data_IF_856537973264
#
_entry.id   IF_856537973264
#
_cell.length_a   1.000
_cell.length_b   1.000
_cell.length_c   1.000
_cell.angle_alpha   90.00
_cell.angle_beta   90.00
_cell.angle_gamma   90.00
#
_symmetry.space_group_name_H-M   'P 1'
#
loop_
_entity.id
_entity.type
_entity.pdbx_description
1 polymer ?
#
# COMPACT_ATOMS: atom_id res chain seq x y z
N UNK A 1 6.82 -28.92 -13.53
CA UNK A 1 5.41 -28.89 -13.82
C UNK A 1 4.95 -29.56 -12.60
N UNK A 2 4.89 -28.63 -11.59
CA UNK A 2 4.55 -28.78 -10.34
C UNK A 2 3.19 -29.13 -10.09
N UNK A 3 2.74 -30.33 -9.93
CA UNK A 3 1.24 -30.60 -10.01
C UNK A 3 1.19 -30.22 -8.51
N UNK A 4 0.05 -29.46 -7.73
CA UNK A 4 0.04 -29.23 -6.78
C UNK A 4 -1.65 -29.88 -6.33
N UNK A 5 -1.89 -30.98 -5.83
CA UNK A 5 -3.04 -31.44 -5.24
C UNK A 5 -4.25 -30.75 -4.94
N UNK A 6 -5.17 -31.26 -5.57
CA UNK A 6 -6.31 -30.02 -5.83
C UNK A 6 -6.82 -29.75 -4.64
N UNK A 7 -5.81 -30.05 -3.74
CA UNK A 7 -6.77 -30.28 -2.35
C UNK A 7 -5.40 -29.66 -1.01
N UNK A 8 -4.93 -28.80 -1.48
CA UNK A 8 -4.22 -28.13 -0.77
C UNK A 8 -4.76 -27.11 -0.81
N UNK A 9 -4.34 -26.40 0.42
CA UNK A 9 -5.17 -25.35 1.08
C UNK A 9 -4.16 -23.98 0.08
N UNK A 10 -4.65 -23.24 -0.85
CA UNK A 10 -4.30 -22.21 -1.32
C UNK A 10 -4.11 -20.93 -0.11
N UNK A 11 -4.76 -20.63 0.65
CA UNK A 11 -4.70 -19.73 1.80
C UNK A 11 -4.75 -20.34 2.85
N UNK A 12 -3.80 -19.74 3.58
CA UNK A 12 -3.22 -19.85 5.09
C UNK A 12 -3.76 -18.66 5.98
N UNK A 13 -4.07 -18.48 7.31
CA UNK A 13 -4.08 -17.43 8.06
C UNK A 13 -3.78 -18.18 9.31
N UNK A 14 -2.72 -17.35 9.53
CA UNK A 14 -1.71 -17.90 10.89
C UNK A 14 -1.74 -16.73 12.08
N UNK A 15 -2.05 -16.43 13.11
CA UNK A 15 -2.68 -15.57 14.20
C UNK A 15 -1.58 -15.80 15.70
N UNK A 16 -0.37 -15.03 16.05
CA UNK A 16 0.19 -15.83 17.27
C UNK A 16 -0.07 -15.69 18.24
N UNK A 17 -0.28 -16.99 19.34
CA UNK A 17 -0.73 -17.12 20.12
C UNK A 17 -2.13 -18.16 19.75
N UNK A 18 -2.76 -18.23 18.82
CA UNK A 18 -4.13 -19.01 18.54
C UNK A 18 -3.05 -19.97 18.57
N UNK A 19 -3.78 -21.84 18.70
CA UNK A 19 -3.76 -22.70 18.56
C UNK A 19 -4.29 -23.29 18.03
N UNK A 20 -5.41 -23.02 17.19
CA UNK A 20 -6.53 -23.13 16.47
C UNK A 20 -5.92 -23.69 15.19
N UNK A 21 -6.61 -24.18 14.53
CA UNK A 21 -6.41 -24.33 12.74
C UNK A 21 -7.49 -23.23 12.34
N UNK A 22 -6.67 -22.20 12.00
CA UNK A 22 -8.18 -21.26 11.34
C UNK A 22 -8.08 -21.37 9.16
N UNK A 23 -9.09 -22.01 8.96
CA UNK A 23 -9.22 -22.20 7.52
C UNK A 23 -9.97 -21.09 6.94
N UNK A 24 -8.88 -20.57 6.24
CA UNK A 24 -9.53 -19.42 5.25
C UNK A 24 -10.43 -19.33 4.15
N UNK A 25 -11.75 -19.14 4.68
CA UNK A 25 -13.01 -19.36 3.71
C UNK A 25 -12.79 -17.87 2.68
N UNK A 26 -12.73 -17.02 2.79
CA UNK A 26 -12.47 -16.01 2.27
C UNK A 26 -11.27 -14.65 2.56
N UNK A 27 -11.22 -14.28 1.72
CA UNK A 27 -10.53 -12.59 2.09
C UNK A 27 -10.67 -11.41 0.93
N UNK A 28 -10.34 -10.21 1.52
CA UNK A 28 -10.49 -8.86 0.35
C UNK A 28 -9.68 -8.46 1.15
N UNK A 29 -8.74 -7.59 0.38
CA UNK A 29 -8.12 -6.78 0.95
C UNK A 29 -7.37 -5.46 0.09
N UNK A 30 -6.72 -4.58 0.23
CA UNK A 30 -6.35 -3.38 -0.21
C UNK A 30 -4.78 -3.07 0.46
N UNK A 31 -3.95 -2.82 -1.29
CA UNK A 31 -2.52 -2.16 -0.11
C UNK A 31 -2.67 -0.91 -1.23
N UNK A 32 -1.88 -0.08 -1.49
CA UNK A 32 -1.72 1.12 -1.83
C UNK A 32 -0.64 2.45 -1.25
N UNK A 33 0.05 2.71 -2.60
CA UNK A 33 1.23 3.61 -2.11
C UNK A 33 0.81 4.87 -1.06
N UNK A 34 1.34 5.34 0.16
CA UNK A 34 1.05 5.95 1.03
C UNK A 34 -0.26 5.58 1.77
N UNK A 35 -0.53 4.68 1.76
CA UNK A 35 -1.66 4.19 2.41
C UNK A 35 -1.18 2.17 3.39
N UNK A 36 -1.84 3.23 4.64
CA UNK A 36 -1.65 0.85 5.46
C UNK A 36 -2.60 0.09 4.89
N UNK A 37 -2.39 -0.67 4.41
CA UNK A 37 -2.88 -1.72 3.70
C UNK A 37 -3.78 -2.66 4.74
N UNK A 38 -5.10 -3.12 4.47
CA UNK A 38 -6.11 -3.48 5.22
C UNK A 38 -6.47 -4.87 4.48
N UNK A 39 -6.84 -5.86 5.40
CA UNK A 39 -7.44 -7.12 4.79
C UNK A 39 -8.27 -7.52 6.06
N UNK A 40 -9.63 -7.92 5.38
CA UNK A 40 -10.80 -8.52 6.17
C UNK A 40 -10.68 -9.77 5.19
N UNK A 41 -10.29 -10.83 6.83
CA UNK A 41 -10.25 -12.14 6.27
C UNK A 41 -11.82 -13.35 7.11
N UNK A 42 -12.26 -13.73 6.21
CA UNK A 42 -13.53 -14.35 6.84
C UNK A 42 -12.77 -15.92 7.20
N UNK A 43 -12.92 -16.58 8.25
CA UNK A 43 -12.03 -18.13 8.69
C UNK A 43 -13.51 -19.10 9.35
N UNK A 44 -13.11 -20.10 9.03
CA UNK A 44 -13.80 -21.63 9.86
C UNK A 44 -12.82 -22.05 10.68
N UNK A 45 -13.24 -22.41 12.27
CA UNK A 45 -12.77 -23.01 13.19
C UNK A 45 -13.67 -23.95 13.84
N UNK A 46 -13.19 -25.62 13.80
CA UNK A 46 -13.64 -26.30 13.75
C UNK A 46 -13.94 -26.46 15.83
N UNK A 47 -13.19 -25.93 16.57
CA UNK A 47 -13.24 -25.88 18.48
C UNK A 47 -14.50 -24.70 18.30
N UNK A 48 -14.59 -24.87 19.79
CA UNK A 48 -15.22 -24.32 20.95
C UNK A 48 -14.53 -22.86 20.73
N UNK A 49 -15.64 -21.97 20.95
CA UNK A 49 -15.47 -20.73 20.59
C UNK A 49 -13.73 -19.98 21.06
N UNK A 50 -12.97 -19.05 20.21
CA UNK A 50 -11.57 -18.78 19.92
C UNK A 50 -11.93 -17.56 20.93
N UNK A 51 -11.10 -17.25 21.74
CA UNK A 51 -10.55 -16.09 22.77
C UNK A 51 -10.59 -15.01 22.03
N UNK A 52 -11.40 -14.26 21.13
CA UNK A 52 -11.12 -13.39 20.42
C UNK A 52 -10.44 -12.49 20.69
N UNK A 53 -10.66 -12.02 22.34
CA UNK A 53 -10.02 -10.97 22.84
C UNK A 53 -8.22 -10.67 23.19
N UNK A 54 -8.17 -11.87 23.19
CA UNK A 54 -6.64 -12.38 23.66
C UNK A 54 -5.87 -12.29 22.14
N UNK A 55 -6.41 -12.41 20.85
CA UNK A 55 -5.96 -12.26 19.54
C UNK A 55 -5.78 -11.26 18.83
N UNK A 56 -6.22 -10.08 19.67
CA UNK A 56 -6.27 -8.38 19.38
C UNK A 56 -4.76 -8.01 19.60
N UNK A 57 -4.29 -7.10 18.61
CA UNK A 57 -2.87 -6.51 18.18
C UNK A 57 -1.65 -8.01 18.17
N UNK A 58 -1.91 -8.99 18.40
CA UNK A 58 -1.12 -10.36 17.92
C UNK A 58 -0.75 -10.28 16.69
N UNK A 59 0.60 -10.32 16.15
CA UNK A 59 0.82 -10.83 15.03
C UNK A 59 0.20 -11.82 14.50
N UNK A 60 -0.45 -12.04 13.07
CA UNK A 60 -0.79 -12.43 12.02
C UNK A 60 -0.23 -12.18 10.68
N UNK A 61 -0.64 -13.57 9.90
CA UNK A 61 0.13 -13.64 9.00
C UNK A 61 -1.23 -14.17 7.61
N UNK A 62 -1.30 -13.76 6.58
CA UNK A 62 -1.70 -14.02 5.59
C UNK A 62 -0.74 -14.87 4.02
N UNK A 63 -1.15 -15.98 4.11
CA UNK A 63 -0.58 -16.64 3.10
C UNK A 63 -0.89 -16.85 2.32
N UNK A 64 -0.42 -16.64 0.69
CA UNK A 64 -1.28 -17.02 -0.42
C UNK A 64 -0.21 -17.68 -1.10
N UNK A 65 -0.23 -19.12 -1.18
CA UNK A 65 0.37 -20.31 -1.69
C UNK A 65 0.01 -20.57 -3.32
N UNK A 66 0.76 -21.64 -3.77
CA UNK A 66 0.63 -21.89 -5.02
C UNK A 66 1.20 -21.00 -5.97
N UNK A 67 2.27 -20.38 -5.80
CA UNK A 67 3.13 -19.50 -6.43
C UNK A 67 4.46 -20.42 -6.59
N UNK A 68 5.53 -20.19 -7.45
CA UNK A 68 6.94 -20.76 -7.10
C UNK A 68 7.43 -20.00 -5.82
N UNK A 69 7.25 -18.72 -5.41
CA UNK A 69 7.34 -18.53 -3.84
C UNK A 69 6.03 -18.06 -3.18
N UNK A 70 5.92 -18.02 -2.16
CA UNK A 70 4.38 -17.59 -1.20
C UNK A 70 4.54 -16.32 -0.96
N UNK A 71 3.24 -15.82 -1.65
CA UNK A 71 3.15 -14.32 -1.14
C UNK A 71 2.62 -14.36 0.32
N UNK A 72 3.18 -13.56 1.42
CA UNK A 72 3.09 -13.06 2.62
C UNK A 72 2.11 -12.00 3.03
N UNK A 73 1.64 -12.09 3.95
CA UNK A 73 0.76 -10.63 4.03
C UNK A 73 0.81 -10.52 5.73
N UNK A 74 1.46 -9.91 6.21
CA UNK A 74 1.95 -10.40 7.64
C UNK A 74 1.59 -8.71 8.34
N UNK A 75 0.80 -8.48 9.42
CA UNK A 75 0.54 -7.26 10.02
C UNK A 75 0.54 -7.91 11.41
N UNK A 76 -0.61 -6.60 12.00
CA UNK A 76 -1.45 -7.74 13.70
C UNK A 76 -3.29 -7.41 13.42
N UNK A 77 -3.65 -8.47 13.96
CA UNK A 77 -4.83 -8.55 14.38
C UNK A 77 -5.68 -7.07 14.80
N UNK A 78 -6.00 -6.39 14.19
CA UNK A 78 -6.58 -4.97 14.51
C UNK A 78 -8.23 -5.20 14.98
N UNK A 79 -8.78 -6.18 14.53
CA UNK A 79 -10.05 -6.58 14.69
C UNK A 79 -10.49 -8.15 14.54
N UNK A 80 -11.03 -8.22 15.67
CA UNK A 80 -11.70 -9.92 15.29
C UNK A 80 -12.75 -9.96 15.49
N UNK A 81 -14.07 -10.65 15.34
CA UNK A 81 -15.34 -10.76 15.57
C UNK A 81 -15.68 -12.07 14.90
N UNK A 82 -16.90 -12.66 15.94
CA UNK A 82 -17.88 -13.99 15.35
C UNK A 82 -18.31 -13.15 14.68
N UNK A 83 -18.84 -13.86 13.93
CA UNK A 83 -19.99 -14.17 12.92
C UNK A 83 -21.03 -14.69 13.14
N UNK A 84 -21.03 -15.93 12.70
CA UNK A 84 -22.13 -17.25 13.18
C UNK A 84 -21.43 -18.59 13.50
N UNK A 85 -22.41 -19.48 13.95
CA UNK A 85 -22.05 -20.56 14.58
C UNK A 85 -23.31 -21.55 13.57
N UNK A 86 -22.46 -22.73 13.12
CA UNK A 86 -23.19 -23.56 12.17
C UNK A 86 -23.02 -24.92 12.84
N UNK A 87 -24.20 -26.18 12.72
CA UNK A 87 -23.59 -27.57 12.69
C UNK A 87 -22.16 -27.91 13.14
N UNK A 88 -21.09 -27.38 12.54
CA UNK A 88 -19.69 -27.95 12.21
C UNK A 88 -18.97 -26.89 12.24
N UNK A 89 -19.23 -25.25 12.19
CA UNK A 89 -18.03 -24.64 12.29
C UNK A 89 -18.34 -23.41 13.07
N UNK A 90 -17.27 -22.52 13.61
CA UNK A 90 -17.45 -21.03 14.12
C UNK A 90 -17.00 -20.44 12.63
N UNK A 91 -17.58 -19.35 12.79
CA UNK A 91 -17.09 -18.46 11.69
C UNK A 91 -16.94 -17.12 12.42
N UNK A 92 -15.83 -16.54 12.06
CA UNK A 92 -14.98 -15.60 12.57
C UNK A 92 -14.12 -14.18 11.31
N UNK A 93 -14.34 -13.45 11.93
CA UNK A 93 -14.22 -12.55 10.60
C UNK A 93 -12.52 -11.47 11.55
N UNK A 94 -11.24 -11.35 10.86
CA UNK A 94 -10.50 -10.81 11.22
C UNK A 94 -10.52 -9.84 10.35
N UNK A 95 -9.65 -8.38 10.90
CA UNK A 95 -9.29 -7.43 10.23
C UNK A 95 -7.71 -7.33 10.24
N UNK A 96 -6.57 -7.77 9.23
CA UNK A 96 -5.63 -7.72 9.44
C UNK A 96 -5.04 -6.55 9.12
N UNK A 97 -3.67 -5.72 9.19
CA UNK A 97 -3.62 -4.33 9.17
C UNK A 97 -1.83 -4.23 9.35
N UNK A 98 -0.93 -3.39 8.86
CA UNK A 98 0.28 -2.62 9.75
C UNK A 98 0.17 -2.52 11.26
N UNK A 99 1.23 -2.44 12.07
CA UNK A 99 1.19 -2.02 13.28
C UNK A 99 1.57 -0.64 12.87
N UNK A 100 1.99 0.41 11.90
CA UNK A 100 1.84 1.73 11.76
C UNK A 100 0.02 1.93 11.53
N UNK A 101 -0.67 0.88 11.77
CA UNK A 101 -2.82 1.50 12.34
C UNK A 101 -2.28 2.15 13.83
N UNK A 102 -1.51 1.49 14.03
CA UNK A 102 -1.55 1.87 15.61
C UNK A 102 -1.41 3.68 16.15
N UNK A 103 -1.02 4.32 14.86
CA UNK A 103 -0.55 5.85 14.70
C UNK A 103 -1.83 6.73 14.58
N UNK A 104 -3.00 6.28 13.90
CA UNK A 104 -4.14 6.73 13.79
C UNK A 104 -4.93 6.75 14.95
N UNK A 105 -4.47 5.99 15.80
CA UNK A 105 -5.14 6.06 17.50
C UNK A 105 -4.46 6.87 18.30
N UNK A 106 -3.44 7.74 17.84
CA UNK A 106 -2.48 8.94 18.39
C UNK A 106 -2.29 9.85 18.11
N UNK A 107 -3.24 11.17 18.83
CA UNK A 107 -3.35 12.29 18.09
C UNK A 107 -2.68 13.25 19.19
N UNK A 108 -1.26 14.07 18.88
CA UNK A 108 -0.77 14.94 19.58
C UNK A 108 -0.58 16.35 18.71
N UNK A 109 -0.01 17.10 19.85
CA UNK A 109 0.86 18.75 19.70
C UNK A 109 2.32 18.26 19.87
N UNK A 110 2.95 18.66 18.90
CA UNK A 110 4.65 18.56 19.04
C UNK A 110 5.11 20.14 18.10
N UNK A 111 6.19 19.97 18.43
CA UNK A 111 7.03 20.75 17.70
C UNK A 111 8.34 20.33 17.55
N UNK A 112 8.80 20.47 16.28
CA UNK A 112 9.83 19.22 15.91
C UNK A 112 10.84 20.67 15.43
N UNK A 113 12.12 20.93 15.81
CA UNK A 113 13.18 22.51 15.27
C UNK A 113 14.30 21.30 15.27
N UNK A 114 15.03 22.23 14.06
CA UNK A 114 16.21 21.51 13.22
C UNK A 114 16.21 20.26 12.76
N UNK A 115 15.10 19.52 12.64
CA UNK A 115 14.97 17.96 12.24
C UNK A 115 15.52 18.20 10.63
N UNK A 116 15.26 16.98 10.12
CA UNK A 116 15.03 16.49 9.04
C UNK A 116 13.66 15.64 8.93
N UNK A 117 12.89 15.54 7.69
CA UNK A 117 11.38 14.70 7.62
C UNK A 117 11.70 13.41 7.88
N UNK A 118 12.86 12.74 7.60
CA UNK A 118 13.56 11.66 8.15
C UNK A 118 13.31 11.42 9.55
N UNK A 119 14.22 12.18 9.86
CA UNK A 119 14.35 12.46 11.37
C UNK A 119 13.07 12.10 12.39
N UNK A 120 12.22 13.24 12.04
CA UNK A 120 10.69 13.20 12.32
C UNK A 120 10.02 11.77 12.50
N UNK A 121 9.99 11.33 10.94
CA UNK A 121 9.41 10.57 11.09
C UNK A 121 9.86 9.12 11.69
N UNK A 122 11.36 9.08 12.24
CA UNK A 122 12.02 7.93 12.89
C UNK A 122 11.49 8.19 14.50
N UNK A 123 11.46 9.69 14.72
CA UNK A 123 11.03 10.11 16.22
C UNK A 123 9.20 9.99 16.67
N UNK A 124 9.07 9.69 15.89
CA UNK A 124 7.56 9.88 15.79
C UNK A 124 6.97 8.25 16.29
N UNK A 125 8.16 7.30 15.17
CA UNK A 125 7.86 5.79 15.15
C UNK A 125 8.36 5.22 16.72
N UNK A 126 9.41 6.17 16.97
CA UNK A 126 9.94 5.75 18.63
C UNK A 126 8.91 6.14 19.39
N UNK A 127 8.57 7.07 18.84
CA UNK A 127 7.89 7.81 20.56
C UNK A 127 6.42 6.97 20.60
N UNK A 128 5.88 6.38 19.57
CA UNK A 128 4.91 4.97 19.50
C UNK A 128 5.04 3.73 20.19
N UNK A 129 6.28 3.89 20.15
CA UNK A 129 6.74 2.48 20.71
C UNK A 129 6.96 1.33 20.02
N UNK A 130 6.75 1.48 18.46
CA UNK A 130 6.61 0.61 17.57
C UNK A 130 7.81 0.09 17.08
N UNK A 131 8.22 -1.03 16.97
CA UNK A 131 9.13 -2.01 16.57
C UNK A 131 9.61 -1.26 15.42
N UNK A 132 11.14 -0.50 15.50
CA UNK A 132 11.89 -0.07 15.01
C UNK A 132 12.67 -1.06 13.75
N UNK A 133 12.63 -2.11 13.64
CA UNK A 133 12.79 -2.95 12.65
C UNK A 133 12.18 -2.68 11.16
N UNK A 134 10.72 -2.73 11.55
CA UNK A 134 9.57 -2.29 10.78
C UNK A 134 9.68 -0.51 10.19
N UNK A 135 10.40 -0.52 10.27
CA UNK A 135 10.56 0.81 9.64
C UNK A 135 11.89 1.01 9.33
N UNK A 136 11.68 1.58 7.89
CA UNK A 136 12.84 2.03 6.92
C UNK A 136 12.84 3.13 5.96
N UNK A 137 13.79 3.99 6.09
CA UNK A 137 13.71 4.98 4.87
C UNK A 137 14.77 4.96 4.39
N UNK A 138 14.52 5.58 2.55
CA UNK A 138 15.52 5.13 2.18
C UNK A 138 15.65 6.39 0.96
N UNK A 139 15.96 7.04 0.97
CA UNK A 139 15.75 8.29 0.09
C UNK A 139 17.52 8.55 -0.77
N UNK A 140 17.41 9.17 -1.46
CA UNK A 140 18.61 9.37 -2.31
C UNK A 140 19.21 10.63 -1.94
N UNK A 141 17.93 11.60 -1.91
CA UNK A 141 18.39 13.07 -1.42
C UNK A 141 18.22 13.23 -0.46
N UNK A 142 19.53 14.04 -0.12
CA UNK A 142 19.63 14.84 1.38
C UNK A 142 17.91 15.33 1.85
N UNK A 143 17.40 14.71 2.89
CA UNK A 143 16.32 16.00 3.49
C UNK A 143 16.43 17.56 4.00
N UNK A 144 16.36 18.56 3.63
CA UNK A 144 16.80 19.51 3.85
C UNK A 144 16.35 19.56 5.86
N UNK A 145 16.79 20.27 6.54
CA UNK A 145 16.63 20.59 8.03
C UNK A 145 15.37 21.51 7.95
N UNK A 146 14.23 20.91 9.00
CA UNK A 146 13.35 22.23 8.76
C UNK A 146 13.53 23.35 10.01
N UNK A 147 13.55 24.17 9.67
CA UNK A 147 13.60 25.13 10.85
C UNK A 147 12.47 24.64 12.22
N UNK A 148 11.25 24.95 11.52
CA UNK A 148 10.19 24.55 12.49
C UNK A 148 9.10 23.40 11.74
N UNK A 149 8.39 22.76 12.38
CA UNK A 149 7.32 21.89 12.32
C UNK A 149 6.16 21.69 13.23
N UNK A 150 5.46 21.47 12.91
CA UNK A 150 4.24 21.29 14.04
C UNK A 150 3.28 20.27 13.55
N UNK A 151 3.07 19.18 14.93
CA UNK A 151 1.99 18.77 14.20
C UNK A 151 1.40 19.35 15.60
N UNK A 152 -0.08 19.63 14.78
CA UNK A 152 -0.83 20.52 15.64
C UNK A 152 -2.73 20.13 15.70
N UNK A 153 -3.09 18.91 16.63
CA UNK A 153 -4.52 18.48 16.65
C UNK A 153 -4.41 16.96 15.86
N UNK A 154 -3.60 16.58 15.25
CA UNK A 154 -3.99 15.59 13.69
C UNK A 154 -2.87 14.68 14.29
N UNK A 155 -3.84 13.20 13.93
CA UNK A 155 -3.18 11.89 14.52
C UNK A 155 -1.72 11.71 13.84
N UNK A 156 -0.43 10.67 14.49
CA UNK A 156 0.81 10.72 14.34
C UNK A 156 0.66 9.69 12.75
N UNK A 157 -0.28 9.58 12.28
CA UNK A 157 -0.65 8.55 10.58
C UNK A 157 -0.40 10.16 9.46
N UNK A 158 -1.63 10.40 9.69
CA UNK A 158 -2.09 11.65 9.01
C UNK A 158 -0.67 12.84 9.07
N UNK A 159 -0.46 13.23 10.59
CA UNK A 159 0.94 13.82 10.41
C UNK A 159 2.36 13.76 9.85
N UNK A 160 2.19 12.13 9.78
CA UNK A 160 3.54 11.59 8.47
C UNK A 160 3.32 11.22 7.15
N UNK A 161 1.54 11.44 6.83
CA UNK A 161 1.45 11.57 5.45
C UNK A 161 1.53 12.65 4.71
N UNK A 162 0.72 14.03 5.56
CA UNK A 162 0.74 15.37 5.51
C UNK A 162 2.39 15.58 5.15
N UNK A 163 3.89 15.42 6.26
CA UNK A 163 4.72 15.45 6.10
C UNK A 163 5.37 14.74 4.05
N UNK A 164 4.84 13.38 4.07
CA UNK A 164 5.58 12.69 2.97
C UNK A 164 4.87 13.55 1.61
N UNK A 165 3.88 14.13 1.64
CA UNK A 165 2.92 14.81 0.35
C UNK A 165 3.59 16.02 0.79
N UNK A 166 4.44 17.07 1.63
CA UNK A 166 4.71 18.17 1.03
C UNK A 166 6.49 17.81 0.96
N UNK A 167 7.07 16.86 0.95
CA UNK A 167 8.79 16.79 1.00
C UNK A 167 8.62 15.52 -0.13
N UNK A 168 7.67 15.18 -1.16
CA UNK A 168 8.17 14.35 -2.08
C UNK A 168 8.59 13.02 -1.57
N UNK A 169 7.99 12.04 -0.38
CA UNK A 169 7.97 10.88 -0.17
C UNK A 169 6.94 10.43 -0.36
N UNK A 170 6.97 9.34 -0.68
CA UNK A 170 5.79 8.00 -0.21
C UNK A 170 6.12 7.01 0.24
N UNK A 171 5.44 6.01 0.63
CA UNK A 171 5.66 5.21 1.87
C UNK A 171 5.03 3.65 0.79
N UNK A 172 5.60 2.45 1.25
CA UNK A 172 4.83 1.13 0.78
C UNK A 172 5.19 0.12 1.76
N UNK A 173 4.56 -1.01 1.84
CA UNK A 173 5.21 -2.31 2.99
C UNK A 173 5.78 -3.04 2.05
N UNK A 174 6.55 -3.93 3.08
CA UNK A 174 7.78 -5.39 2.36
C UNK A 174 7.09 -6.07 3.21
N UNK A 175 6.72 -7.47 3.26
CA UNK A 175 6.48 -8.89 3.58
C UNK A 175 7.48 -9.88 3.87
N UNK A 176 7.65 -10.14 4.60
CA UNK A 176 8.15 -11.63 4.83
C UNK A 176 7.48 -12.57 5.80
N UNK A 177 7.48 -13.72 5.89
CA UNK A 177 6.55 -14.70 7.08
C UNK A 177 6.47 -13.92 8.17
N UNK A 178 7.60 -13.16 8.83
CA UNK A 178 7.41 -13.00 10.02
C UNK A 178 7.47 -11.55 10.45
N UNK A 179 7.57 -10.89 9.37
CA UNK A 179 7.44 -9.22 9.53
C UNK A 179 7.13 -8.59 8.27
N UNK A 180 6.21 -7.10 8.81
CA UNK A 180 6.31 -6.47 7.62
C UNK A 180 6.74 -5.34 7.98
N UNK A 181 7.37 -4.34 6.78
CA UNK A 181 8.09 -3.10 7.05
C UNK A 181 7.60 -2.00 6.41
N UNK A 182 7.60 -1.12 6.88
CA UNK A 182 7.02 0.37 6.51
C UNK A 182 8.42 1.00 5.77
N UNK A 183 8.34 1.23 4.40
CA UNK A 183 9.60 1.78 3.70
C UNK A 183 9.30 3.03 3.25
N UNK A 184 9.68 4.19 3.42
CA UNK A 184 9.62 5.46 3.13
C UNK A 184 10.52 5.31 1.90
N UNK A 185 10.59 6.19 1.23
CA UNK A 185 11.04 6.84 0.17
C UNK A 185 11.14 7.75 -0.94
N UNK A 186 11.87 8.54 -1.94
CA UNK A 186 11.68 9.70 -1.99
C UNK A 186 11.85 9.55 -4.00
N UNK A 187 11.66 8.19 -4.65
CA UNK A 187 11.91 7.78 -5.86
C UNK A 187 11.60 6.31 -6.05
N UNK A 188 11.22 6.54 -7.49
CA UNK A 188 10.84 4.95 -7.99
C UNK A 188 12.10 3.97 -8.26
N UNK A 189 13.01 4.46 -8.19
CA UNK A 189 14.55 3.79 -7.93
C UNK A 189 14.64 2.76 -6.88
N UNK A 190 14.13 3.35 -5.45
CA UNK A 190 14.06 1.99 -4.70
C UNK A 190 13.16 0.69 -5.01
N UNK A 191 12.26 1.20 -5.53
CA UNK A 191 11.31 -0.04 -6.13
C UNK A 191 12.05 -0.71 -6.77
N UNK A 192 11.45 -2.36 -6.33
CA UNK A 192 11.77 -3.76 -6.82
C UNK A 192 11.30 -3.74 -8.24
N UNK A 193 11.87 -4.73 -8.95
CA UNK A 193 10.51 -5.48 -10.41
C UNK A 193 10.27 -6.49 -9.77
N UNK A 194 8.95 -6.75 -9.99
CA UNK A 194 8.21 -8.43 -9.97
C UNK A 194 8.69 -8.95 -11.13
N UNK A 195 8.23 -10.33 -11.15
CA UNK A 195 8.65 -10.98 -12.62
C UNK A 195 7.19 -10.68 -13.59
N UNK A 196 7.72 -10.56 -15.05
CA UNK A 196 6.68 -10.52 -15.82
C UNK A 196 6.02 -10.98 -15.96
N UNK A 197 4.71 -10.20 -16.52
CA UNK A 197 3.27 -11.13 -16.57
C UNK A 197 3.11 -10.70 -17.95
N UNK A 198 2.30 -12.03 -18.56
CA UNK A 198 1.92 -11.97 -20.04
C UNK A 198 0.72 -11.44 -19.87
N UNK A 199 -0.51 -10.51 -20.91
CA UNK A 199 -1.75 -10.18 -20.94
C UNK A 199 -2.02 -11.45 -21.92
N UNK A 200 -3.04 -11.57 -21.58
CA UNK A 200 -4.13 -12.41 -22.08
C UNK A 200 -5.30 -12.02 -21.90
N UNK A 201 -6.28 -11.69 -23.06
CA UNK A 201 -7.57 -11.02 -22.95
C UNK A 201 -8.54 -11.72 -22.35
N UNK A 202 -9.89 -11.81 -21.46
CA UNK A 202 -10.19 -12.45 -20.83
C UNK A 202 -11.54 -13.11 -21.94
N UNK A 203 -11.17 -14.83 -21.96
CA UNK A 203 -11.95 -16.10 -22.75
C UNK A 203 -12.67 -16.73 -22.13
N UNK A 204 -12.64 -16.04 -20.86
CA UNK A 204 -14.54 -16.68 -20.22
C UNK A 204 -13.98 -18.04 -19.10
N UNK A 205 -12.72 -18.43 -19.42
CA UNK A 205 -12.11 -19.61 -19.00
C UNK A 205 -11.02 -19.21 -17.65
N UNK A 206 -11.09 -19.96 -16.26
CA UNK A 206 -9.96 -19.34 -15.43
C UNK A 206 -8.88 -19.73 -15.84
N UNK A 207 -7.52 -19.20 -15.90
CA UNK A 207 -6.07 -19.60 -16.51
C UNK A 207 -5.67 -19.83 -15.14
N UNK A 208 -5.11 -21.41 -15.64
CA UNK A 208 -4.22 -21.64 -14.72
C UNK A 208 -2.76 -21.07 -14.34
N UNK A 209 -2.55 -20.26 -15.62
CA UNK A 209 -1.28 -19.74 -15.63
C UNK A 209 -1.32 -18.23 -15.05
N UNK A 210 -0.56 -17.43 -14.37
CA UNK A 210 -0.38 -16.07 -14.06
C UNK A 210 -0.51 -15.64 -15.43
N UNK A 211 -1.94 -14.53 -15.32
CA UNK A 211 -1.58 -13.63 -16.29
C UNK A 211 -2.91 -12.01 -16.37
N UNK A 212 -2.31 -10.87 -17.02
CA UNK A 212 -3.25 -10.00 -17.11
C UNK A 212 -4.21 -10.04 -17.99
N UNK A 213 -5.48 -10.23 -17.63
CA UNK A 213 -6.33 -10.21 -18.32
C UNK A 213 -7.27 -9.17 -18.76
N UNK A 214 -7.52 -8.02 -18.50
CA UNK A 214 -8.22 -6.69 -18.49
C UNK A 214 -6.81 -5.70 -18.96
N UNK A 215 -6.99 -4.53 -18.88
CA UNK A 215 -5.75 -3.34 -19.28
C UNK A 215 -6.58 -2.30 -19.63
N UNK A 216 -7.37 -1.44 -18.92
CA UNK A 216 -8.18 0.10 -19.36
C UNK A 216 -6.98 1.05 -19.29
N UNK A 217 -7.05 1.55 -20.32
CA UNK A 217 -6.15 2.63 -20.82
C UNK A 217 -6.96 3.99 -20.77
N UNK A 218 -6.83 4.63 -19.19
CA UNK A 218 -7.43 5.84 -19.54
C UNK A 218 -6.60 7.41 -19.28
N UNK A 219 -6.91 8.53 -19.86
CA UNK A 219 -6.49 9.90 -19.99
C UNK A 219 -7.16 11.21 -19.34
N UNK A 220 -7.05 12.03 -18.20
CA UNK A 220 -7.56 12.05 -17.85
C UNK A 220 -6.68 14.11 -18.03
N UNK A 221 -7.22 15.20 -18.74
CA UNK A 221 -7.15 16.04 -18.85
C UNK A 221 -6.88 16.66 -16.93
N UNK A 222 -5.53 17.23 -16.94
CA UNK A 222 -4.59 17.59 -15.44
C UNK A 222 -3.92 19.36 -15.94
N UNK A 223 -3.37 19.62 -14.50
CA UNK A 223 -2.84 20.62 -14.94
C UNK A 223 -1.48 20.45 -15.18
N UNK A 224 -0.93 21.64 -16.21
CA UNK A 224 0.11 21.69 -16.97
C UNK A 224 1.36 21.96 -16.71
N UNK A 225 0.79 23.31 -15.67
CA UNK A 225 1.71 23.91 -14.56
C UNK A 225 1.09 23.79 -12.84
N UNK A 226 2.60 24.34 -12.42
CA UNK A 226 2.22 24.28 -10.70
C UNK A 226 2.84 25.11 -10.62
N UNK A 227 2.42 26.76 -9.78
CA UNK A 227 2.74 27.72 -8.93
C UNK A 227 2.39 27.41 -7.50
N UNK A 228 3.62 27.90 -6.37
CA UNK A 228 3.91 27.81 -5.59
C UNK A 228 3.79 29.44 -4.52
N UNK A 229 2.99 29.91 -3.65
CA UNK A 229 3.67 30.91 -2.75
C UNK A 229 3.58 30.81 -1.46
N UNK A 230 4.47 31.54 -1.10
CA UNK A 230 4.42 31.35 0.49
C UNK A 230 4.79 33.23 1.02
N UNK A 231 4.37 33.54 2.27
CA UNK A 231 5.11 35.39 2.68
C UNK A 231 6.14 34.86 4.17
N UNK A 232 7.00 35.32 3.85
CA UNK A 232 7.88 35.44 4.88
C UNK A 232 7.41 36.75 5.57
N UNK A 233 7.63 36.48 7.01
CA UNK A 233 7.02 38.02 7.52
C UNK A 233 8.07 38.03 7.98
N UNK A 234 9.49 37.52 8.50
CA UNK A 234 10.80 38.23 8.12
C UNK A 234 11.51 39.02 7.31
N UNK A 235 11.39 38.94 6.31
CA UNK A 235 11.21 39.64 4.79
C UNK A 235 10.39 39.71 4.04
N UNK A 236 9.59 40.83 4.55
CA UNK A 236 8.07 41.24 3.57
C UNK A 236 7.91 40.97 2.36
N UNK A 237 9.28 41.51 1.31
CA UNK A 237 9.56 42.33 0.55
C UNK A 237 10.09 41.29 -0.63
N UNK A 238 10.24 40.27 0.46
CA UNK A 238 10.89 39.03 -0.73
C UNK A 238 10.09 38.00 -0.72
N UNK A 239 9.68 37.66 -2.06
CA UNK A 239 8.76 36.79 -2.68
C UNK A 239 9.26 35.43 -2.60
N UNK A 240 8.46 34.42 -1.84
CA UNK A 240 8.98 33.11 -2.20
C UNK A 240 7.91 32.07 -3.03
N UNK A 241 8.24 32.83 -4.36
CA UNK A 241 7.50 31.86 -5.14
C UNK A 241 7.74 31.15 -6.18
N UNK A 242 7.33 29.70 -6.40
CA UNK A 242 7.69 28.82 -7.58
C UNK A 242 6.90 28.38 -8.66
N UNK A 243 7.23 27.89 -9.22
CA UNK A 243 6.58 28.07 -10.59
C UNK A 243 7.72 26.68 -11.81
N UNK A 244 6.78 25.98 -12.28
CA UNK A 244 7.30 25.19 -13.61
C UNK A 244 6.90 25.73 -14.82
N UNK A 245 6.19 25.54 -15.57
CA UNK A 245 6.13 26.17 -16.71
C UNK A 245 4.97 27.28 -17.24
N UNK A 246 5.63 28.32 -18.08
CA UNK A 246 4.06 28.80 -18.30
C UNK A 246 3.14 28.89 -18.98
N UNK A 247 2.73 27.47 -19.64
CA UNK A 247 2.11 27.36 -20.66
C UNK A 247 0.65 26.04 -19.76
N UNK A 248 -0.34 26.52 -20.74
CA UNK A 248 -1.71 25.29 -20.27
C UNK A 248 -2.58 25.88 -19.00
N UNK A 249 -3.15 24.66 -18.26
CA UNK A 249 -4.02 25.16 -16.77
C UNK A 249 -3.24 25.05 -15.55
N UNK A 250 -3.04 25.75 -15.16
CA UNK A 250 -2.43 26.08 -13.82
C UNK A 250 -2.93 25.65 -12.33
N UNK A 251 -2.05 24.62 -11.92
CA UNK A 251 -2.72 24.43 -10.33
C UNK A 251 -1.50 25.69 -9.31
N UNK A 252 -2.71 26.71 -8.56
CA UNK A 252 -2.12 27.74 -7.95
C UNK A 252 -1.82 26.81 -6.65
N UNK A 253 -1.19 26.86 -5.60
CA UNK A 253 -1.13 26.64 -3.87
C UNK A 253 -0.68 27.61 -3.30
N UNK A 254 -1.25 28.46 -2.04
CA UNK A 254 -0.30 28.76 -0.96
C UNK A 254 -0.46 28.54 -0.27
N UNK A 255 0.62 28.87 0.63
CA UNK A 255 1.14 28.59 2.22
C UNK A 255 1.60 26.87 2.41
N UNK A 256 2.22 26.51 1.28
CA UNK A 256 3.41 25.63 1.30
C UNK A 256 4.29 25.39 2.84
N UNK A 257 4.62 26.32 3.15
CA UNK A 257 5.37 26.47 4.65
C UNK A 257 6.93 26.34 3.90
N UNK A 258 7.59 26.46 2.99
CA UNK A 258 8.86 26.87 2.42
C UNK A 258 9.61 28.04 2.70
N UNK A 259 10.79 28.36 3.63
CA UNK A 259 11.72 28.98 3.74
C UNK A 259 12.40 29.80 3.29
N UNK A 260 12.74 28.61 1.89
CA UNK A 260 13.34 28.98 1.21
C UNK A 260 13.37 29.04 -0.87
N UNK A 261 13.79 30.25 -1.38
CA UNK A 261 13.45 30.22 -2.82
C UNK A 261 13.28 28.69 -3.47
N UNK A 262 14.83 28.29 -3.42
CA UNK A 262 14.76 26.62 -4.12
C UNK A 262 14.07 25.92 -3.38
N UNK A 263 13.42 25.99 -2.59
CA UNK A 263 12.29 25.35 -2.36
C UNK A 263 10.95 24.98 -3.07
N UNK A 264 10.59 26.37 -3.03
CA UNK A 264 9.75 26.89 -3.93
C UNK A 264 9.65 25.95 -5.14
N UNK A 265 10.47 26.21 -5.87
CA UNK A 265 10.61 25.74 -7.34
C UNK A 265 10.42 24.02 -7.33
N UNK A 266 11.31 23.47 -6.02
CA UNK A 266 10.97 21.40 -5.57
C UNK A 266 9.63 21.71 -5.59
N UNK A 267 8.93 22.32 -4.44
CA UNK A 267 7.31 22.35 -3.80
C UNK A 267 6.63 22.31 -5.44
N UNK A 268 6.28 23.34 -6.34
CA UNK A 268 5.98 23.65 -7.41
C UNK A 268 6.43 22.61 -8.24
N UNK A 269 7.34 21.81 -8.65
CA UNK A 269 7.35 20.19 -9.55
C UNK A 269 7.01 19.32 -8.61
N UNK A 270 6.62 18.88 -7.46
CA UNK A 270 6.49 18.05 -6.62
C UNK A 270 4.69 18.04 -7.04
N UNK A 271 4.26 18.93 -6.52
CA UNK A 271 2.55 19.20 -7.00
C UNK A 271 2.36 19.24 -8.65
N UNK A 272 3.21 19.77 -9.91
CA UNK A 272 3.27 19.00 -10.77
C UNK A 272 3.04 17.61 -10.93
N UNK A 273 4.31 16.82 -10.58
CA UNK A 273 4.06 15.91 -10.95
C UNK A 273 3.03 14.96 -10.17
N UNK A 274 2.77 15.45 -8.60
CA UNK A 274 1.29 14.49 -8.22
C UNK A 274 0.25 14.71 -9.38
N UNK A 275 0.16 15.71 -10.05
CA UNK A 275 -1.26 16.45 -11.10
C UNK A 275 -0.79 15.59 -12.51
N UNK A 276 0.34 15.27 -12.69
CA UNK A 276 0.39 14.30 -13.51
C UNK A 276 0.21 13.12 -13.81
N UNK A 277 0.61 12.47 -12.56
CA UNK A 277 0.43 11.23 -12.15
C UNK A 277 -1.16 10.74 -12.72
N UNK A 278 -1.84 11.69 -12.14
CA UNK A 278 -3.47 11.38 -12.39
C UNK A 278 -3.79 11.30 -13.88
N UNK A 279 -2.90 12.12 -14.85
CA UNK A 279 -3.10 12.40 -16.22
C UNK A 279 -3.25 11.23 -17.05
N UNK A 280 -2.76 10.01 -16.46
CA UNK A 280 -2.70 8.57 -17.46
C UNK A 280 -2.65 7.26 -16.24
N UNK A 281 -3.83 6.48 -16.16
CA UNK A 281 -3.90 5.67 -15.27
C UNK A 281 -4.38 4.50 -16.30
N UNK A 282 -4.00 3.22 -15.39
CA UNK A 282 -4.15 2.27 -16.25
C UNK A 282 -5.19 1.19 -15.14
N UNK A 283 -6.18 0.23 -15.25
CA UNK A 283 -6.73 -0.42 -14.58
C UNK A 283 -6.76 -1.86 -14.81
N UNK A 284 -5.92 -2.45 -14.40
CA UNK A 284 -5.90 -4.04 -14.94
C UNK A 284 -6.30 -4.78 -14.04
N UNK A 285 -6.97 -6.18 -14.45
CA UNK A 285 -6.93 -6.78 -13.54
C UNK A 285 -6.10 -8.18 -13.77
N UNK A 286 -6.00 -9.10 -12.61
CA UNK A 286 -5.12 -10.20 -12.84
C UNK A 286 -5.34 -11.32 -11.74
N UNK A 287 -4.56 -12.66 -12.09
CA UNK A 287 -4.34 -13.87 -11.52
C UNK A 287 -2.86 -13.92 -10.83
N UNK A 288 -2.81 -12.67 -10.57
CA UNK A 288 -1.04 -13.10 -10.31
C UNK A 288 -0.72 -12.90 -8.55
N UNK A 289 -0.68 -13.70 -7.97
CA UNK A 289 -0.19 -13.52 -6.70
C UNK A 289 0.40 -12.10 -5.85
N UNK A 290 1.90 -11.97 -6.75
CA UNK A 290 2.75 -11.31 -6.28
C UNK A 290 2.93 -9.88 -6.80
N UNK A 291 1.57 -9.29 -7.13
CA UNK A 291 2.13 -8.20 -7.40
C UNK A 291 1.81 -7.03 -6.20
N UNK A 292 2.15 -6.28 -5.99
CA UNK A 292 2.24 -5.11 -4.91
C UNK A 292 3.09 -3.94 -4.47
N UNK A 293 2.21 -2.89 -4.33
CA UNK A 293 2.20 -1.29 -4.31
C UNK A 293 3.73 -0.94 -3.96
N UNK A 294 4.55 0.17 -4.89
CA UNK A 294 5.66 -0.06 -4.75
C UNK A 294 6.58 -1.07 -5.40
N UNK A 295 6.47 -1.65 -6.47
CA UNK A 295 6.89 -2.54 -7.49
C UNK A 295 6.93 -2.10 -9.14
N UNK A 296 7.58 -2.30 -9.84
CA UNK A 296 7.30 -2.63 -11.24
C UNK A 296 7.03 -3.88 -11.78
N UNK A 297 5.71 -3.95 -12.70
CA UNK A 297 5.20 -4.60 -13.67
C UNK A 297 5.00 -4.60 -14.55
N UNK A 298 6.73 -5.80 -14.99
CA UNK A 298 6.96 -5.60 -16.37
C UNK A 298 5.38 -6.18 -17.36
N UNK A 299 4.95 -6.03 -18.50
CA UNK A 299 3.58 -6.33 -18.97
C UNK A 299 4.40 -6.78 -20.58
N UNK A 300 4.09 -7.99 -20.95
CA UNK A 300 4.44 -8.16 -22.74
C UNK A 300 3.01 -9.13 -23.12
N UNK A 301 3.35 -9.43 -24.34
CA UNK A 301 2.17 -10.22 -25.12
C UNK A 301 1.28 -9.08 -25.26
N UNK A 302 1.11 -7.96 -25.08
CA UNK A 302 -0.47 -7.01 -24.98
C UNK A 302 -0.53 -6.73 -26.64
N UNK A 303 -1.16 -6.69 -27.58
CA UNK A 303 -1.32 -6.09 -28.92
C UNK A 303 -1.11 -4.69 -29.05
N UNK A 304 -1.15 -3.99 -28.30
CA UNK A 304 -0.68 -2.83 -28.70
C UNK A 304 1.01 -2.86 -27.87
N UNK A 305 2.23 -2.39 -28.85
CA UNK A 305 3.28 -2.58 -28.24
C UNK A 305 4.32 -1.28 -27.50
N UNK A 306 3.35 -0.37 -27.58
CA UNK A 306 3.32 0.65 -26.31
C UNK A 306 3.07 0.34 -25.10
N UNK A 307 2.74 -0.96 -24.72
CA UNK A 307 1.91 -1.19 -23.52
C UNK A 307 2.86 -1.93 -22.94
N UNK A 308 3.84 -2.84 -23.80
CA UNK A 308 4.53 -3.66 -23.44
C UNK A 308 5.65 -2.92 -22.76
N UNK A 309 5.79 -2.38 -21.22
CA UNK A 309 6.48 -1.71 -20.93
C UNK A 309 6.43 -1.87 -19.06
N UNK A 310 7.44 -1.44 -18.51
CA UNK A 310 7.10 -2.01 -16.95
C UNK A 310 6.42 -0.73 -16.33
N UNK A 311 5.19 -1.31 -15.68
CA UNK A 311 4.46 -0.43 -15.17
C UNK A 311 4.52 -0.20 -13.42
N UNK A 312 4.44 0.82 -12.69
CA UNK A 312 4.64 1.41 -11.51
C UNK A 312 3.30 0.37 -11.15
N UNK A 313 3.41 -0.25 -10.00
CA UNK A 313 2.12 -0.71 -9.46
C UNK A 313 2.21 0.29 -7.87
N UNK A 314 0.99 1.48 -8.11
CA UNK A 314 0.28 2.32 -7.51
C UNK A 314 -1.00 1.79 -5.91
N UNK A 315 -1.40 0.69 -6.62
CA UNK A 315 -2.55 -0.29 -5.92
C UNK A 315 -2.98 -1.53 -6.08
N UNK A 316 -3.36 -2.29 -5.13
CA UNK A 316 -3.72 -3.28 -5.64
C UNK A 316 -4.90 -4.41 -4.76
N UNK A 317 -6.34 -4.49 -5.05
CA UNK A 317 -7.22 -4.84 -4.68
C UNK A 317 -7.30 -6.26 -4.86
N UNK A 318 -7.18 -7.10 -3.64
CA UNK A 318 -6.85 -8.21 -3.58
C UNK A 318 -8.50 -9.32 -3.12
N UNK A 319 -8.51 -10.18 -3.45
CA UNK A 319 -10.03 -11.20 -3.90
C UNK A 319 -9.78 -12.56 -3.60
N UNK A 320 -10.03 -12.92 -2.73
CA UNK A 320 -9.94 -14.74 -2.43
C UNK A 320 -10.61 -15.48 -2.05
N UNK A 321 -11.15 -16.47 -2.66
CA UNK A 321 -12.56 -17.75 -1.63
C UNK A 321 -11.41 -19.03 -2.24
N UNK A 322 -12.04 -19.64 -0.88
CA UNK A 322 -11.64 -21.26 -0.72
C UNK A 322 -13.08 -22.14 -0.25
N UNK A 323 -13.54 -22.20 -0.69
CA UNK A 323 -14.99 -22.40 -0.48
C UNK A 323 -14.76 -24.15 -0.07
N UNK A 324 -13.56 -24.82 -0.46
CA UNK A 324 -12.99 -26.06 -0.10
C UNK A 324 -12.73 -26.70 1.73
N UNK A 325 -12.57 -25.23 2.33
CA UNK A 325 -12.32 -25.60 3.86
C UNK A 325 -13.71 -25.47 4.44
N UNK A 326 -15.30 -25.61 3.34
CA UNK A 326 -16.08 -26.54 4.16
C UNK A 326 -16.40 -27.59 3.57
N UNK A 327 -16.29 -28.64 4.62
CA UNK A 327 -15.93 -29.89 3.97
C UNK A 327 -17.38 -30.40 3.39
N UNK A 328 -18.16 -29.49 3.49
CA UNK A 328 -19.36 -29.48 2.60
C UNK A 328 -19.71 -29.01 1.12
N UNK A 329 -18.59 -28.51 0.66
CA UNK A 329 -18.20 -27.92 -0.47
C UNK A 329 -17.02 -28.54 -0.60
N UNK A 330 -16.27 -29.42 -0.59
CA UNK A 330 -14.87 -30.10 -0.92
C UNK A 330 -14.79 -29.80 -2.95
N UNK A 331 -15.88 -29.92 -3.32
CA UNK A 331 -15.42 -29.89 -4.77
C UNK A 331 -15.45 -28.34 -5.19
N UNK A 332 -15.78 -27.57 -4.20
CA UNK A 332 -15.14 -26.16 -5.05
C UNK A 332 -14.15 -25.88 -5.19
N UNK A 333 -13.55 -25.02 -5.95
CA UNK A 333 -12.23 -24.80 -6.64
C UNK A 333 -11.70 -23.44 -5.64
N UNK A 334 -10.88 -23.28 -5.24
CA UNK A 334 -10.06 -21.81 -4.51
C UNK A 334 -9.82 -21.03 -5.77
N UNK A 335 -10.14 -19.60 -5.65
CA UNK A 335 -10.10 -18.74 -6.80
C UNK A 335 -9.17 -17.42 -6.11
N UNK A 336 -8.28 -16.77 -6.93
CA UNK A 336 -7.70 -15.62 -6.81
C UNK A 336 -7.87 -14.56 -7.87
N UNK A 337 -8.32 -13.32 -7.46
CA UNK A 337 -8.49 -12.41 -8.75
C UNK A 337 -7.46 -11.08 -7.79
N UNK A 338 -7.20 -10.13 -8.42
CA UNK A 338 -6.95 -8.54 -7.89
C UNK A 338 -7.13 -7.46 -9.31
N UNK A 339 -7.56 -6.32 -9.04
CA UNK A 339 -7.49 -5.59 -9.28
C UNK A 339 -6.25 -4.49 -9.48
N UNK A 340 -5.39 -3.99 -10.35
CA UNK A 340 -4.13 -3.08 -9.86
C UNK A 340 -4.13 -1.85 -10.71
N UNK A 341 -3.93 -0.63 -9.89
CA UNK A 341 -3.60 0.51 -10.47
C UNK A 341 -2.32 0.76 -10.71
N UNK A 342 -1.97 0.78 -11.93
CA UNK A 342 -0.90 0.88 -12.58
C UNK A 342 -0.76 2.49 -13.23
N UNK A 343 0.90 3.16 -13.51
CA UNK A 343 0.83 4.60 -13.59
C UNK A 343 2.30 4.24 -14.35
N UNK A 344 2.54 5.04 -15.40
CA UNK A 344 3.77 5.04 -16.04
C UNK A 344 5.07 5.18 -15.14
N UNK A 345 6.40 4.53 -15.94
CA UNK A 345 7.30 5.02 -14.94
C UNK A 345 7.74 6.65 -15.18
N UNK A 346 7.63 7.48 -14.31
CA UNK A 346 8.15 8.91 -14.08
C UNK A 346 9.98 8.71 -14.23
#
# INVERSE_FOLDING_TARGET
MWFFSANEAQFLFTVDGCSEELGVLRFSGEEALGKNYCFDIDVVCDSDALDIMALQHQTACLTLQNTPQPRFIHGIVLSAGHIKTDNHHHHYRFRLAPQAELLHYRTNQRIFQQQSVTDIIQNVWQQAGLNPAALRVQTTHPQPLLSYCVQYDETDLHFLQRLCEWHGLFYYFEHTADQHTMVFVDGQEHCAKVAPVSYQPDSGQNPDNPILSQFDWQFTVTAEQASVDEYDFTRPRFALTGNTSYTGHEWYQYGTQHDAQSLAATQASLILAQQQHERQRILAHSNVRNIYPGSFLPVNAHPEIALNLPWFVVSVHHKGEQPQVLKELAEGRSSYQNRVLLQHKN
#
